data_IF_203967366713
#
_entry.id   IF_203967366713
#
_cell.length_a   1.000
_cell.length_b   1.000
_cell.length_c   1.000
_cell.angle_alpha   90.00
_cell.angle_beta   90.00
_cell.angle_gamma   90.00
#
_symmetry.space_group_name_H-M   'P 1'
#
loop_
_entity.id
_entity.type
_entity.pdbx_description
1 polymer ?
#
# COMPACT_ATOMS: atom_id res chain seq x y z
N UNK A 1 24.36 -9.88 -10.19
CA UNK A 1 22.34 -9.85 -9.54
C UNK A 1 21.49 -11.49 -9.80
N UNK A 2 21.20 -11.99 -8.72
CA UNK A 2 20.20 -13.13 -8.81
C UNK A 2 19.01 -12.27 -9.21
N UNK A 3 18.12 -13.76 -9.81
CA UNK A 3 16.92 -13.17 -9.65
C UNK A 3 16.19 -12.79 -8.37
N UNK A 4 16.54 -14.00 -7.29
CA UNK A 4 16.04 -13.44 -6.09
C UNK A 4 16.10 -12.00 -5.43
N UNK A 5 17.36 -11.44 -5.74
CA UNK A 5 17.42 -10.22 -5.28
C UNK A 5 17.31 -9.42 -6.15
N UNK A 6 16.96 -9.52 -7.35
CA UNK A 6 15.91 -8.32 -8.06
C UNK A 6 14.66 -8.41 -7.73
N UNK A 7 14.06 -9.36 -7.32
CA UNK A 7 12.66 -9.12 -6.88
C UNK A 7 12.59 -8.37 -5.51
N UNK A 8 13.23 -8.98 -4.62
CA UNK A 8 13.90 -8.27 -3.16
C UNK A 8 13.38 -6.91 -3.15
N UNK A 9 14.21 -6.32 -4.30
CA UNK A 9 14.89 -5.27 -3.88
C UNK A 9 13.40 -4.13 -5.06
N UNK A 10 12.61 -4.99 -5.64
CA UNK A 10 11.83 -4.41 -6.49
C UNK A 10 10.41 -3.89 -5.51
N UNK A 11 10.18 -5.57 -4.48
CA UNK A 11 9.56 -5.51 -3.21
C UNK A 11 9.47 -4.22 -2.16
N UNK A 12 11.14 -4.48 -2.17
CA UNK A 12 11.28 -3.25 -0.89
C UNK A 12 11.16 -1.70 -1.87
N UNK A 13 11.56 -1.73 -3.04
CA UNK A 13 11.38 -0.48 -3.58
C UNK A 13 9.59 0.08 -4.11
N UNK A 14 8.62 -0.70 -4.12
CA UNK A 14 7.11 -0.84 -4.18
C UNK A 14 6.94 -0.38 -2.48
N UNK A 15 7.38 -1.42 -1.75
CA UNK A 15 7.13 -0.87 -0.31
C UNK A 15 7.18 0.84 -0.18
N UNK A 16 8.38 0.67 -0.40
CA UNK A 16 8.79 2.30 0.24
C UNK A 16 8.20 3.34 -0.88
N UNK A 17 7.70 3.18 -1.65
CA UNK A 17 6.91 4.35 -2.92
C UNK A 17 5.46 3.92 -2.30
N UNK A 18 4.90 2.74 -2.44
CA UNK A 18 3.30 3.05 -1.21
C UNK A 18 3.59 3.75 0.11
N UNK A 19 4.85 3.76 1.11
CA UNK A 19 4.45 4.30 2.47
C UNK A 19 4.58 6.02 1.96
N UNK A 20 5.90 6.21 1.37
CA UNK A 20 5.70 7.49 0.64
C UNK A 20 4.54 8.59 0.44
N UNK A 21 3.86 7.50 -0.89
CA UNK A 21 2.98 7.69 -1.23
C UNK A 21 1.66 8.40 -0.10
N UNK A 22 1.28 7.31 0.88
CA UNK A 22 0.22 7.48 1.36
C UNK A 22 0.36 8.36 3.10
N UNK A 23 1.48 8.09 2.88
CA UNK A 23 2.55 9.40 3.82
C UNK A 23 2.59 8.77 5.07
N UNK A 24 2.91 6.97 5.37
CA UNK A 24 2.04 6.69 6.27
C UNK A 24 3.34 6.47 7.24
N UNK A 25 3.38 6.85 8.53
CA UNK A 25 4.11 6.91 9.59
C UNK A 25 4.43 8.45 9.54
N UNK A 26 4.70 9.10 8.33
CA UNK A 26 5.31 10.34 8.14
C UNK A 26 4.59 11.87 8.38
N UNK A 27 2.68 11.49 8.48
CA UNK A 27 1.70 12.04 8.63
C UNK A 27 0.85 11.33 9.63
N UNK A 28 -0.02 12.19 10.09
CA UNK A 28 -1.08 12.12 11.19
C UNK A 28 -2.20 11.55 10.06
N UNK A 29 -2.80 12.51 9.32
CA UNK A 29 -4.02 11.44 8.38
C UNK A 29 -3.09 11.50 6.84
N UNK A 30 -3.69 10.21 6.56
CA UNK A 30 -3.29 9.51 5.44
C UNK A 30 -3.90 10.68 3.56
N UNK A 31 -2.61 11.20 2.80
CA UNK A 31 -3.17 11.48 1.87
C UNK A 31 -1.83 11.24 0.72
N UNK A 32 -2.51 11.10 -0.43
CA UNK A 32 -1.68 11.43 -1.82
C UNK A 32 -0.94 12.09 -1.67
N UNK A 33 0.81 11.56 -2.32
CA UNK A 33 1.96 12.49 -2.68
C UNK A 33 2.71 12.35 -3.62
N UNK A 34 2.50 12.17 -5.11
CA UNK A 34 2.98 12.33 -6.25
C UNK A 34 4.51 12.54 -6.23
N UNK A 35 3.85 13.80 -5.82
CA UNK A 35 5.73 14.27 -5.36
C UNK A 35 7.06 13.25 -4.56
N UNK A 36 6.43 12.80 -3.59
CA UNK A 36 7.16 12.05 -2.85
C UNK A 36 7.57 10.91 -3.86
N UNK A 37 6.81 10.39 -4.45
CA UNK A 37 7.29 9.23 -5.36
C UNK A 37 8.42 9.61 -6.13
N UNK A 38 8.01 10.36 -7.08
CA UNK A 38 8.59 11.05 -7.74
C UNK A 38 10.11 11.56 -7.34
N UNK A 39 10.22 11.75 -6.21
CA UNK A 39 11.79 12.53 -5.99
C UNK A 39 12.80 11.12 -5.53
N UNK A 40 12.25 9.64 -5.68
CA UNK A 40 12.76 8.69 -5.58
C UNK A 40 13.79 8.49 -6.41
N UNK A 41 15.16 8.18 -5.94
CA UNK A 41 16.10 7.84 -6.36
C UNK A 41 16.03 5.95 -7.21
N UNK A 42 15.28 6.05 -8.39
CA UNK A 42 14.83 5.04 -8.93
C UNK A 42 14.81 5.63 -10.60
N UNK A 43 15.35 4.12 -11.33
CA UNK A 43 15.25 4.28 -12.53
C UNK A 43 14.01 4.34 -13.18
N UNK A 44 12.51 4.26 -13.22
CA UNK A 44 11.50 4.74 -13.76
C UNK A 44 10.31 5.11 -12.60
N UNK A 45 10.84 6.45 -11.81
CA UNK A 45 9.50 6.87 -11.01
C UNK A 45 8.46 7.17 -11.57
N UNK A 46 8.35 7.45 -12.51
CA UNK A 46 6.69 8.08 -13.18
C UNK A 46 6.19 6.06 -13.34
N UNK A 47 6.59 5.03 -13.84
CA UNK A 47 5.83 3.83 -13.56
C UNK A 47 5.63 3.45 -12.33
N UNK A 48 6.68 3.26 -11.58
CA UNK A 48 6.58 3.34 -10.08
C UNK A 48 5.43 3.79 -9.90
N UNK A 49 5.18 5.29 -9.73
CA UNK A 49 3.93 5.89 -9.10
C UNK A 49 2.65 5.25 -10.03
N UNK A 50 2.48 5.50 -11.25
CA UNK A 50 1.62 4.53 -11.65
C UNK A 50 1.16 2.84 -11.30
N UNK A 51 2.00 2.40 -10.77
CA UNK A 51 1.73 0.82 -10.22
C UNK A 51 1.10 1.29 -8.91
N UNK A 52 1.84 1.86 -8.08
CA UNK A 52 1.60 2.56 -6.30
C UNK A 52 0.11 3.17 -6.36
N UNK A 53 -0.40 3.85 -7.83
CA UNK A 53 -1.56 4.74 -8.04
C UNK A 53 -3.23 3.68 -8.17
N UNK A 54 -2.18 2.17 -8.72
CA UNK A 54 -3.50 1.44 -8.80
C UNK A 54 -3.34 0.38 -8.22
N UNK A 55 -2.78 0.36 -7.09
CA UNK A 55 -2.77 -0.20 -5.95
C UNK A 55 -3.65 0.17 -5.14
N UNK A 56 -3.24 1.90 -4.92
CA UNK A 56 -4.18 2.29 -3.88
C UNK A 56 -4.94 2.38 -4.66
N UNK A 57 -6.02 2.72 -5.67
CA UNK A 57 -7.31 2.82 -6.36
C UNK A 57 -7.73 1.19 -6.18
N UNK A 58 -7.21 -0.08 -6.03
CA UNK A 58 -7.49 -1.20 -6.10
C UNK A 58 -8.22 -1.70 -4.56
N UNK A 59 -7.18 -0.93 -3.46
CA UNK A 59 -7.35 -0.76 -1.78
C UNK A 59 -8.63 -0.37 -1.76
N UNK A 60 -9.05 1.05 -2.19
CA UNK A 60 -10.03 2.42 -2.55
C UNK A 60 -11.40 1.08 -2.66
N UNK A 61 -11.08 0.25 -3.93
CA UNK A 61 -12.54 -0.40 -4.00
C UNK A 61 -12.47 -1.38 -3.19
N UNK A 62 -11.92 -1.94 -2.42
CA UNK A 62 -11.89 -2.76 -1.51
C UNK A 62 -13.44 -2.69 -0.52
N UNK A 63 -14.42 -3.32 -0.78
CA UNK A 63 -14.90 -3.36 0.10
C UNK A 63 -15.13 -4.73 1.41
N UNK A 64 -15.36 -3.81 2.84
CA UNK A 64 -15.00 -5.13 3.60
C UNK A 64 -16.63 -4.53 4.55
N UNK A 65 -17.52 -5.79 5.08
CA UNK A 65 -18.44 -5.39 5.76
C UNK A 65 -18.30 -5.02 6.62
N UNK A 66 -18.73 -4.34 7.78
CA UNK A 66 -18.49 -3.93 9.07
C UNK A 66 -18.45 -4.90 9.92
N UNK A 67 -19.77 -5.83 9.84
CA UNK A 67 -19.97 -7.31 10.01
C UNK A 67 -18.57 -8.09 10.26
N UNK A 68 -18.33 -7.93 9.46
CA UNK A 68 -17.45 -9.09 8.80
C UNK A 68 -16.23 -8.97 9.90
N UNK A 69 -15.80 -7.89 10.46
CA UNK A 69 -14.34 -7.59 11.13
C UNK A 69 -14.96 -8.58 12.60
N UNK A 70 -15.99 -8.74 13.40
CA UNK A 70 -16.47 -9.37 14.02
C UNK A 70 -15.40 -8.82 15.43
N UNK A 71 -14.88 -10.04 15.85
CA UNK A 71 -13.51 -9.56 16.97
C UNK A 71 -12.17 -9.17 16.72
N UNK A 72 -11.80 -9.52 14.92
CA UNK A 72 -10.67 -9.27 14.10
C UNK A 72 -10.44 -8.19 13.97
N UNK A 73 -8.76 -7.97 13.99
CA UNK A 73 -8.35 -6.46 13.77
C UNK A 73 -8.81 -5.80 12.33
N UNK A 74 -9.09 -4.63 12.29
CA UNK A 74 -9.24 -3.93 10.95
C UNK A 74 -7.75 -4.56 9.48
N UNK A 75 -6.95 -3.87 10.28
CA UNK A 75 -6.10 -4.31 9.04
C UNK A 75 -5.64 -5.97 9.09
N UNK A 76 -5.64 -6.95 9.67
CA UNK A 76 -5.34 -8.44 9.56
C UNK A 76 -6.38 -8.32 8.27
N UNK A 77 -8.01 -8.21 8.72
CA UNK A 77 -9.10 -8.49 8.24
C UNK A 77 -8.73 -8.35 6.20
N UNK A 78 -8.08 -6.75 6.07
CA UNK A 78 -7.62 -5.72 5.32
C UNK A 78 -6.65 -6.95 4.46
N UNK A 79 -5.61 -6.72 5.27
CA UNK A 79 -4.79 -7.30 4.70
C UNK A 79 -5.22 -9.13 4.17
N UNK A 80 -5.86 -9.67 4.37
CA UNK A 80 -6.41 -10.95 4.16
C UNK A 80 -7.50 -11.09 2.56
N UNK A 81 -8.11 -9.84 3.04
CA UNK A 81 -8.96 -9.75 1.72
C UNK A 81 -8.11 -9.06 0.73
N UNK A 82 -7.23 -7.69 1.01
CA UNK A 82 -6.52 -7.50 -0.20
C UNK A 82 -5.34 -8.49 -0.94
N UNK A 83 -4.92 -9.41 -0.27
CA UNK A 83 -4.03 -9.81 -0.68
C UNK A 83 -4.66 -10.73 -1.66
N UNK A 84 -5.89 -11.13 -1.32
CA UNK A 84 -6.53 -12.18 -3.08
C UNK A 84 -6.88 -11.36 -4.33
N UNK A 85 -6.70 -10.35 -3.76
CA UNK A 85 -6.61 -9.04 -4.46
C UNK A 85 -5.46 -9.06 -5.58
N UNK A 86 -4.45 -8.27 -4.66
CA UNK A 86 -3.38 -7.86 -5.10
C UNK A 86 -2.38 -8.87 -4.25
N UNK A 87 -1.83 -9.99 -4.72
CA UNK A 87 -0.91 -11.10 -4.12
C UNK A 87 0.43 -10.81 -3.94
N UNK A 88 1.28 -11.05 -3.03
CA UNK A 88 2.85 -10.56 -3.14
C UNK A 88 3.43 -9.17 -2.20
N UNK A 89 2.18 -8.62 -1.79
CA UNK A 89 2.51 -7.21 -1.33
C UNK A 89 3.41 -7.72 0.39
N UNK A 90 4.18 -6.66 0.16
CA UNK A 90 4.65 -6.67 1.97
C UNK A 90 4.26 -6.29 2.97
N UNK A 91 4.59 -7.12 3.90
CA UNK A 91 3.71 -7.20 5.28
C UNK A 91 3.21 -5.18 5.84
N UNK A 92 4.30 -4.50 5.23
CA UNK A 92 4.41 -3.47 5.76
C UNK A 92 3.68 -2.22 4.58
N UNK A 93 3.46 -2.75 3.36
CA UNK A 93 2.89 -2.21 2.44
C UNK A 93 1.47 -2.41 2.89
N UNK A 94 0.74 -3.35 3.03
CA UNK A 94 -0.23 -3.97 3.83
C UNK A 94 -0.75 -3.14 5.34
N UNK A 95 0.10 -3.00 5.18
CA UNK A 95 -0.14 -1.64 7.22
C UNK A 95 -0.57 -0.28 6.33
N UNK A 96 0.69 0.07 5.86
CA UNK A 96 0.07 1.35 4.88
C UNK A 96 -1.21 1.71 4.57
N UNK A 97 -0.98 0.63 3.42
CA UNK A 97 -2.51 0.52 2.79
C UNK A 97 -4.13 0.36 3.77
N UNK A 98 -3.70 -0.39 4.59
CA UNK A 98 -4.82 -0.78 5.47
C UNK A 98 -5.26 0.86 6.01
N UNK A 99 -4.14 1.16 7.18
CA UNK A 99 -4.37 2.69 7.64
C UNK A 99 -4.76 3.81 6.76
N UNK A 100 -4.40 3.74 5.30
CA UNK A 100 -5.68 4.82 4.86
C UNK A 100 -6.45 4.42 4.54
N UNK A 101 -6.62 3.02 3.85
CA UNK A 101 -8.10 2.57 3.88
C UNK A 101 -9.07 2.95 5.11
N UNK A 102 -8.78 2.39 6.28
CA UNK A 102 -9.28 2.36 7.59
C UNK A 102 -10.17 3.89 7.63
N UNK A 103 -8.98 5.00 7.46
CA UNK A 103 -9.22 6.50 7.79
C UNK A 103 -10.31 6.83 6.44
N UNK A 104 -10.40 6.39 5.56
CA UNK A 104 -11.36 7.16 4.72
C UNK A 104 -12.68 6.17 4.83
N UNK A 105 -12.67 4.77 5.36
CA UNK A 105 -13.91 4.10 5.77
C UNK A 105 -14.85 4.48 6.80
N UNK A 106 -14.26 5.28 7.74
CA UNK A 106 -14.66 5.61 8.97
C UNK A 106 -14.50 7.15 9.32
N UNK A 107 -13.74 7.95 9.05
CA UNK A 107 -13.63 9.63 9.40
C UNK A 107 -13.75 10.34 7.69
#
# INVERSE_FOLDING_TARGET
MSLSEARTMMDATLTAAIIAYVGYGSRRTPGADDAAVLAMDVPDAEALLGEVKQIVKASDALSIRREAFGDQDKSTLFGIEFEKIRPGLSAEALRALSWRWSYHAFF
#
